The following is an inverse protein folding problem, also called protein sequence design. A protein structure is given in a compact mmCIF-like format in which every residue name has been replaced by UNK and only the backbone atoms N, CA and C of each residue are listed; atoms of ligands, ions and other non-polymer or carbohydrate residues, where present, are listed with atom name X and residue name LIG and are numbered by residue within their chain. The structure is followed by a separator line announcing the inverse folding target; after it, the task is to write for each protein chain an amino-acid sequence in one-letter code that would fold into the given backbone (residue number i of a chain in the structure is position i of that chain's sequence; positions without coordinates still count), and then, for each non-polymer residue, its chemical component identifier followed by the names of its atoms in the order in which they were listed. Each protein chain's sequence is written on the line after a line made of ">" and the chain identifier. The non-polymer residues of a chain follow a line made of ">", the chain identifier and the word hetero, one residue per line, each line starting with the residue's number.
data_IF_201535521937
#
_entry.id   IF_201535521937
#
_cell.length_a   1.000
_cell.length_b   1.000
_cell.length_c   1.000
_cell.angle_alpha   90.00
_cell.angle_beta   90.00
_cell.angle_gamma   90.00
#
_symmetry.space_group_name_H-M   'P 1'
#
loop_
_entity.id
_entity.type
_entity.pdbx_description
1 polymer ?
#
# COMPACT_ATOMS: atom_id res chain seq x y z
N UNK A 1 5.67 -6.42 -13.69
CA UNK A 1 4.56 -5.78 -13.92
C UNK A 1 5.08 -3.99 -13.33
N UNK A 2 4.23 -2.97 -14.36
CA UNK A 2 4.43 -1.48 -14.15
C UNK A 2 3.97 -1.27 -12.63
N UNK A 3 4.93 -0.03 -11.94
CA UNK A 3 3.79 0.55 -11.18
C UNK A 3 2.64 1.23 -10.93
N UNK A 4 2.31 1.46 -12.45
CA UNK A 4 1.02 2.15 -12.55
C UNK A 4 0.01 1.23 -13.02
N UNK A 5 -0.03 0.23 -13.40
CA UNK A 5 -0.89 -0.88 -13.38
C UNK A 5 -1.28 -1.81 -11.85
N UNK A 6 -0.13 -1.23 -10.90
CA UNK A 6 -0.38 -1.71 -9.09
C UNK A 6 -1.59 -0.44 -8.68
N UNK A 7 -0.94 0.97 -8.85
CA UNK A 7 -1.69 2.01 -8.76
C UNK A 7 -3.39 1.83 -9.01
N UNK A 8 -3.62 1.39 -10.31
CA UNK A 8 -5.11 1.23 -10.48
C UNK A 8 -5.82 0.23 -9.50
N UNK A 9 -5.28 0.05 -9.11
CA UNK A 9 -6.29 -1.28 -8.22
C UNK A 9 -6.46 -0.17 -6.66
N UNK A 10 -7.80 0.29 -6.94
CA UNK A 10 -8.48 0.71 -6.01
C UNK A 10 -8.57 0.82 -4.96
N UNK A 11 -8.51 -0.37 -4.20
CA UNK A 11 -8.20 -0.99 -2.89
C UNK A 11 -7.66 -2.25 -2.40
N UNK A 12 -7.42 -2.39 -1.04
CA UNK A 12 -6.19 -3.53 -0.69
C UNK A 12 -6.89 -4.93 -1.07
N UNK A 13 -7.89 -5.44 -0.92
CA UNK A 13 -8.44 -6.31 -1.99
C UNK A 13 -7.96 -6.69 -3.27
N UNK A 14 -8.58 -5.77 -4.21
CA UNK A 14 -8.09 -6.00 -5.55
C UNK A 14 -7.00 -6.03 -5.45
N UNK A 15 -5.87 -5.03 -4.83
CA UNK A 15 -4.45 -5.14 -4.89
C UNK A 15 -3.76 -6.78 -4.70
N UNK A 16 -4.36 -6.90 -3.52
CA UNK A 16 -3.60 -8.69 -3.07
C UNK A 16 -4.40 -9.96 -4.15
N UNK A 17 -5.61 -9.47 -4.69
CA UNK A 17 -5.58 -10.32 -5.61
C UNK A 17 -4.97 -9.92 -7.18
N UNK A 18 -4.25 -8.77 -7.26
CA UNK A 18 -3.39 -8.52 -8.40
C UNK A 18 -1.93 -9.23 -8.43
N UNK A 19 -1.76 -9.21 -6.91
CA UNK A 19 -0.31 -9.79 -6.92
C UNK A 19 -0.20 -11.61 -6.32
N UNK A 20 -1.65 -12.04 -6.23
CA UNK A 20 -1.93 -13.35 -6.29
C UNK A 20 -1.39 -14.09 -7.74
N UNK A 21 -1.86 -12.70 -8.47
CA UNK A 21 -1.60 -13.70 -10.02
C UNK A 21 -3.16 -13.95 -10.10
N UNK A 22 -4.06 -14.13 -9.53
CA UNK A 22 -5.31 -14.90 -9.33
C UNK A 22 -6.23 -14.02 -10.17
N UNK A 23 -7.21 -14.92 -10.27
CA UNK A 23 -8.63 -13.94 -10.71
C UNK A 23 -9.70 -14.21 -9.77
N UNK A 24 -10.19 -13.17 -9.47
CA UNK A 24 -11.59 -13.28 -8.27
C UNK A 24 -12.67 -14.38 -8.30
N UNK A 25 -12.99 -15.31 -9.46
CA UNK A 25 -13.33 -15.93 -9.96
C UNK A 25 -12.30 -17.61 -9.23
N UNK A 26 -11.11 -17.30 -9.11
CA UNK A 26 -10.37 -18.71 -8.83
C UNK A 26 -10.35 -18.51 -7.10
N UNK A 27 -10.07 -17.09 -6.39
CA UNK A 27 -10.43 -17.04 -5.21
C UNK A 27 -11.07 -17.15 -4.39
N UNK A 28 -12.23 -16.38 -5.55
CA UNK A 28 -13.89 -17.07 -4.99
C UNK A 28 -14.12 -18.62 -4.53
N UNK A 29 -13.70 -19.31 -5.66
CA UNK A 29 -14.11 -21.03 -5.35
C UNK A 29 -13.50 -21.20 -4.45
N UNK A 30 -12.07 -21.02 -4.34
CA UNK A 30 -11.09 -21.95 -3.11
C UNK A 30 -11.85 -21.28 -1.60
N UNK A 31 -12.51 -19.99 -1.34
CA UNK A 31 -13.09 -19.23 -0.44
C UNK A 31 -14.57 -19.89 -0.19
N UNK A 32 -15.00 -20.77 -1.18
CA UNK A 32 -16.75 -20.28 -0.82
C UNK A 32 -17.48 -18.88 -0.78
N UNK A 33 -16.22 -18.04 -1.77
CA UNK A 33 -17.07 -16.81 -1.74
C UNK A 33 -17.53 -16.77 -3.21
N UNK A 34 -18.94 -15.95 -3.68
CA UNK A 34 -19.23 -15.44 -4.88
C UNK A 34 -18.30 -14.56 -5.51
N UNK A 35 -18.22 -14.20 -6.79
CA UNK A 35 -17.47 -13.25 -7.52
C UNK A 35 -18.58 -12.02 -7.56
N UNK A 36 -19.50 -12.63 -7.12
CA UNK A 36 -20.40 -11.28 -6.82
C UNK A 36 -20.15 -10.11 -5.49
N UNK A 37 -20.21 -11.51 -3.74
CA UNK A 37 -19.89 -10.71 -3.09
C UNK A 37 -18.56 -9.59 -3.19
N UNK A 38 -17.07 -10.60 -3.85
CA UNK A 38 -16.33 -9.92 -3.80
C UNK A 38 -16.39 -8.53 -4.69
N UNK A 39 -17.16 -8.84 -5.98
CA UNK A 39 -17.43 -7.12 -6.51
C UNK A 39 -17.99 -6.26 -5.75
N UNK A 40 -18.78 -6.49 -3.91
CA UNK A 40 -19.63 -5.57 -3.74
C UNK A 40 -18.94 -5.17 -2.22
N UNK A 41 -17.86 -6.29 -2.32
CA UNK A 41 -16.61 -5.83 -1.30
C UNK A 41 -15.49 -4.84 -1.90
N UNK A 42 -15.26 -5.09 -2.67
CA UNK A 42 -14.33 -4.13 -3.91
C UNK A 42 -15.27 -2.93 -3.99
N UNK A 43 -16.17 -2.91 -4.47
CA UNK A 43 -17.03 -1.67 -4.84
C UNK A 43 -17.27 -0.95 -3.26
N UNK A 44 -17.26 -1.58 -2.34
CA UNK A 44 -17.49 -0.76 -1.05
C UNK A 44 -18.78 -0.94 -0.95
N UNK A 45 -19.88 -1.61 -1.39
CA UNK A 45 -21.09 -1.70 -1.70
C UNK A 45 -21.57 -2.19 -0.16
N UNK A 46 -21.05 -2.98 0.29
CA UNK A 46 -21.03 -4.17 1.89
C UNK A 46 -20.30 -4.17 2.33
N UNK A 47 -20.24 -4.26 3.79
CA UNK A 47 -18.73 -4.57 4.67
C UNK A 47 -18.87 -5.95 4.30
N UNK A 48 -17.23 -6.47 4.79
CA UNK A 48 -16.91 -7.42 5.22
C UNK A 48 -17.00 -8.34 6.15
N UNK A 49 -18.27 -9.36 6.12
CA UNK A 49 -18.60 -9.95 7.38
C UNK A 49 -17.08 -10.53 8.25
N UNK A 50 -17.33 -10.56 9.52
CA UNK A 50 -15.97 -10.96 10.42
C UNK A 50 -15.56 -12.40 9.96
N UNK A 51 -16.44 -13.30 9.48
CA UNK A 51 -15.97 -14.15 9.19
C UNK A 51 -15.03 -14.52 7.67
N UNK A 52 -15.76 -14.08 7.18
CA UNK A 52 -15.23 -13.91 5.76
C UNK A 52 -14.19 -12.98 5.72
N UNK A 53 -13.80 -11.67 6.49
CA UNK A 53 -12.67 -11.37 6.83
C UNK A 53 -11.57 -11.84 7.33
N UNK A 54 -11.76 -12.69 8.31
CA UNK A 54 -10.94 -13.91 8.69
C UNK A 54 -10.35 -14.70 7.61
N UNK A 55 -11.55 -15.25 7.18
CA UNK A 55 -10.75 -15.85 5.81
C UNK A 55 -10.10 -15.34 4.72
N UNK A 56 -10.31 -14.15 4.72
CA UNK A 56 -9.16 -13.34 3.19
C UNK A 56 -8.10 -13.01 4.17
N UNK A 57 -8.15 -12.81 5.35
CA UNK A 57 -6.47 -12.62 6.06
C UNK A 57 -6.04 -13.98 6.22
N UNK A 58 -6.79 -14.79 6.30
CA UNK A 58 -5.72 -15.94 6.77
C UNK A 58 -5.28 -16.64 5.32
N UNK A 59 -5.85 -16.40 3.99
CA UNK A 59 -5.96 -16.44 3.22
C UNK A 59 -4.54 -15.86 2.17
N UNK A 60 -4.62 -14.34 2.63
CA UNK A 60 -3.47 -13.59 1.76
C UNK A 60 -2.48 -13.51 2.65
N UNK A 61 -2.21 -14.12 4.23
CA UNK A 61 -1.62 -13.92 5.22
C UNK A 61 -1.20 -12.70 5.74
N UNK A 62 -1.88 -11.81 5.76
CA UNK A 62 -1.87 -9.96 5.73
C UNK A 62 -3.23 -10.36 7.47
N UNK A 63 -2.64 -9.08 8.17
CA UNK A 63 -3.90 -8.39 9.07
C UNK A 63 -4.96 -8.08 9.21
N UNK A 64 -5.84 -8.12 9.58
CA UNK A 64 -7.39 -7.74 9.32
C UNK A 64 -7.24 -6.44 8.92
N UNK A 65 -6.37 -5.41 9.23
CA UNK A 65 -6.03 -3.97 9.56
C UNK A 65 -5.93 -3.42 8.83
N UNK A 66 -4.99 -4.61 7.24
CA UNK A 66 -4.80 -4.01 6.13
C UNK A 66 -5.90 -3.73 5.05
N UNK A 67 -7.02 -4.22 5.60
CA UNK A 67 -8.23 -5.27 4.26
C UNK A 67 -9.08 -4.04 4.84
N UNK A 68 -9.91 -3.82 5.92
CA UNK A 68 -11.12 -3.23 6.01
C UNK A 68 -10.74 -1.71 7.14
N UNK A 69 -11.24 -0.84 6.98
CA UNK A 69 -11.82 -0.15 8.19
C UNK A 69 -12.55 -0.66 9.35
N UNK A 70 -13.11 0.60 10.15
CA UNK A 70 -13.49 0.61 11.70
C UNK A 70 -14.98 0.13 11.39
N UNK A 71 -15.43 0.18 10.20
CA UNK A 71 -16.71 -0.30 9.62
C UNK A 71 -16.70 -1.51 8.66
N UNK A 72 -15.85 -2.25 8.64
CA UNK A 72 -15.48 -3.48 8.04
C UNK A 72 -15.59 -3.09 6.49
N UNK A 73 -15.86 -1.86 5.81
CA UNK A 73 -15.49 -1.91 4.52
C UNK A 73 -13.74 -2.10 3.70
N UNK A 74 -13.61 -2.67 2.47
CA UNK A 74 -12.57 -2.67 1.92
C UNK A 74 -11.49 -1.23 2.03
N UNK A 75 -10.33 -1.59 2.72
CA UNK A 75 -9.68 -0.23 2.47
C UNK A 75 -9.45 0.21 1.23
N UNK A 76 -9.11 1.60 0.77
CA UNK A 76 -8.51 1.95 -0.03
C UNK A 76 -6.89 1.72 -0.06
N UNK A 77 -6.54 1.37 -1.59
CA UNK A 77 -4.96 1.24 -1.71
C UNK A 77 -3.87 2.41 -1.30
N UNK A 78 -3.51 2.59 0.07
CA UNK A 78 -2.41 4.14 -0.30
C UNK A 78 -1.18 3.59 -0.21
N UNK A 79 0.13 4.48 -0.65
CA UNK A 79 1.31 4.28 -1.24
C UNK A 79 1.68 3.72 0.33
N UNK A 80 1.53 3.83 1.66
CA UNK A 80 2.26 3.83 2.84
C UNK A 80 1.78 1.85 2.88
N UNK A 81 0.40 1.88 2.80
CA UNK A 81 -0.32 0.44 3.36
C UNK A 81 0.36 -0.47 1.67
N UNK A 82 0.34 -0.18 0.70
CA UNK A 82 0.98 -0.94 -0.62
C UNK A 82 2.49 -1.22 -0.08
N UNK A 83 3.34 -0.34 0.07
CA UNK A 83 4.37 -0.53 0.62
C UNK A 83 4.43 -1.39 1.45
N UNK A 84 3.98 -1.83 2.81
CA UNK A 84 3.90 -2.56 3.68
C UNK A 84 3.81 -3.91 3.73
N UNK A 85 2.14 -4.05 2.41
CA UNK A 85 1.98 -5.46 1.93
C UNK A 85 3.40 -5.80 1.09
N UNK A 86 4.11 -5.40 0.55
CA UNK A 86 5.19 -5.76 -0.47
C UNK A 86 6.28 -5.85 0.62
N UNK A 87 6.52 -5.48 1.28
CA UNK A 87 7.22 -5.59 2.31
C UNK A 87 7.07 -7.60 2.80
N UNK A 88 5.87 -6.98 3.45
CA UNK A 88 5.24 -8.61 4.22
C UNK A 88 5.48 -9.35 3.13
N UNK A 89 5.39 -9.19 2.13
CA UNK A 89 4.79 -10.33 0.91
C UNK A 89 6.36 -10.94 0.44
N UNK A 90 7.44 -9.84 0.27
CA UNK A 90 8.83 -9.95 0.12
C UNK A 90 9.16 -10.82 1.16
N UNK A 91 9.30 -10.51 2.41
CA UNK A 91 10.05 -11.26 3.75
C UNK A 91 9.12 -12.70 4.08
N UNK A 92 7.96 -12.96 3.40
CA UNK A 92 7.14 -14.24 3.17
C UNK A 92 8.24 -15.13 2.46
N UNK A 93 8.29 -14.75 1.07
CA UNK A 93 9.32 -15.63 -0.03
C UNK A 93 10.60 -15.88 0.71
N UNK A 94 11.08 -14.93 1.75
CA UNK A 94 12.20 -15.14 2.56
C UNK A 94 11.74 -16.06 3.38
N UNK A 95 11.61 -16.15 4.14
CA UNK A 95 11.05 -17.52 5.23
C UNK A 95 10.61 -18.79 4.47
N UNK A 96 9.81 -18.84 3.03
CA UNK A 96 9.64 -19.97 2.50
C UNK A 96 11.16 -20.52 2.11
N UNK A 97 11.89 -20.35 2.09
CA UNK A 97 13.22 -20.65 1.76
C UNK A 97 13.74 -20.82 0.24
N UNK A 98 13.58 -19.49 -0.08
CA UNK A 98 14.56 -18.82 -1.44
C UNK A 98 15.56 -19.03 -1.32
N UNK A 99 16.22 -20.04 -2.36
CA UNK A 99 17.62 -20.19 -2.44
C UNK A 99 18.78 -18.70 -2.43
N UNK A 100 18.13 -17.89 -3.00
CA UNK A 100 18.70 -16.48 -2.78
C UNK A 100 17.86 -15.32 -2.49
N UNK A 101 18.39 -14.88 -1.04
CA UNK A 101 17.77 -14.00 -0.18
C UNK A 101 18.32 -12.39 -0.73
N UNK A 102 19.53 -12.14 -0.62
CA UNK A 102 20.79 -10.98 -1.11
C UNK A 102 19.18 -10.09 -1.94
N UNK A 103 18.87 -10.26 -3.41
CA UNK A 103 17.74 -9.58 -3.67
C UNK A 103 16.84 -9.22 -3.60
N UNK A 104 16.02 -9.71 -2.05
CA UNK A 104 14.78 -9.32 -1.19
C UNK A 104 15.29 -8.56 -0.52
N UNK A 105 16.25 -8.54 0.03
CA UNK A 105 16.79 -7.96 1.14
C UNK A 105 17.43 -6.78 0.52
N UNK A 106 18.00 -6.37 -0.73
CA UNK A 106 17.73 -4.93 -1.54
C UNK A 106 16.55 -4.11 -1.52
N UNK A 107 15.77 -5.18 -1.96
CA UNK A 107 14.12 -4.60 -2.55
C UNK A 107 13.68 -4.41 -1.20
N UNK A 108 13.19 -4.93 -0.08
CA UNK A 108 13.41 -4.86 1.70
C UNK A 108 13.92 -3.20 1.72
N UNK A 109 15.06 -2.77 1.63
CA UNK A 109 15.89 -1.68 2.27
C UNK A 109 15.21 -0.95 0.83
N UNK A 110 15.05 -1.05 -0.26
CA UNK A 110 14.10 -0.14 -1.50
C UNK A 110 12.80 0.36 -0.98
N UNK A 111 12.35 -0.33 -0.67
CA UNK A 111 11.00 -0.24 -0.14
C UNK A 111 10.58 0.66 0.88
N UNK A 112 11.65 0.21 2.34
CA UNK A 112 11.68 1.14 3.34
C UNK A 112 12.18 2.63 2.95
N UNK A 113 13.18 3.06 2.14
CA UNK A 113 13.17 4.61 2.02
C UNK A 113 12.22 4.59 1.10
N UNK A 114 11.29 4.38 0.26
CA UNK A 114 10.04 4.64 -0.31
C UNK A 114 9.15 4.92 0.59
N UNK A 115 9.25 4.29 1.77
CA UNK A 115 7.97 4.40 2.77
C UNK A 115 8.20 5.73 3.27
N UNK A 116 9.47 5.86 4.17
CA UNK A 116 10.36 6.87 4.73
C UNK A 116 9.74 8.25 3.92
N UNK A 117 10.21 8.13 2.83
CA UNK A 117 9.11 9.33 1.51
C UNK A 117 7.86 9.58 1.61
N UNK A 118 7.34 8.55 1.55
CA UNK A 118 5.81 8.53 1.57
C UNK A 118 5.41 9.82 2.93
N UNK A 119 6.15 8.50 4.08
CA UNK A 119 5.40 9.48 5.76
C UNK A 119 5.96 10.97 5.44
N UNK A 120 6.77 11.33 5.21
CA UNK A 120 6.94 12.91 4.82
C UNK A 120 6.45 13.92 3.82
N UNK A 121 5.79 12.66 2.82
CA UNK A 121 4.80 13.39 2.44
C UNK A 121 3.47 13.85 2.95
N UNK A 122 2.82 12.56 3.81
CA UNK A 122 1.97 12.62 4.19
C UNK A 122 1.86 13.80 5.46
N UNK A 123 3.14 13.64 5.91
CA UNK A 123 3.08 15.18 7.24
C UNK A 123 3.04 16.60 6.34
N UNK A 124 3.73 16.62 5.49
CA UNK A 124 3.43 18.07 4.74
C UNK A 124 1.98 18.29 3.78
N UNK A 125 0.95 17.39 3.58
CA UNK A 125 0.08 17.08 3.53
C UNK A 125 -0.37 18.10 4.43
N UNK A 126 -0.40 16.71 5.49
CA UNK A 126 -1.40 17.17 6.58
C UNK A 126 -1.12 19.07 7.38
N UNK A 127 -0.08 18.96 7.01
CA UNK A 127 0.43 20.58 7.59
C UNK A 127 -0.10 21.68 6.94
N UNK A 128 -0.11 21.52 5.50
CA UNK A 128 -0.73 22.49 4.66
C UNK A 128 -2.26 22.19 4.56
N UNK A 129 -2.98 21.21 5.10
CA UNK A 129 -4.36 21.60 5.50
C UNK A 129 -4.58 22.25 6.53
N UNK A 130 -3.81 23.21 7.42
CA UNK A 130 -4.42 24.22 8.40
C UNK A 130 -4.60 25.22 7.60
N UNK A 131 -4.67 25.39 6.58
CA UNK A 131 -4.89 26.64 5.48
C UNK A 131 -4.15 28.12 6.53
N UNK A 132 -2.97 27.84 6.64
CA UNK A 132 -2.62 29.37 7.76
C UNK A 132 -1.53 29.83 6.96
N UNK A 133 -1.35 31.10 6.39
CA UNK A 133 -0.28 31.93 5.26
C UNK A 133 0.99 32.10 5.66
N UNK A 134 1.14 31.85 7.52
CA UNK A 134 2.88 31.59 8.11
C UNK A 134 3.34 30.00 7.87
N UNK A 135 2.36 29.17 8.15
CA UNK A 135 2.78 27.80 7.78
C UNK A 135 3.25 27.50 6.24
N UNK A 136 2.57 28.62 4.95
CA UNK A 136 2.50 28.33 3.80
C UNK A 136 3.82 28.99 3.27
N UNK A 137 4.17 29.91 3.67
CA UNK A 137 4.86 31.25 3.70
C UNK A 137 6.62 30.33 3.87
N UNK A 138 6.54 29.68 5.35
CA UNK A 138 7.38 28.63 6.40
C UNK A 138 8.13 27.36 5.00
N UNK A 139 7.17 26.92 4.64
CA UNK A 139 7.13 25.72 3.72
C UNK A 139 8.07 26.70 2.45
N UNK A 140 7.22 27.33 1.78
CA UNK A 140 7.95 28.12 0.81
C UNK A 140 9.48 28.00 0.19
N UNK A 141 9.67 28.66 1.75
CA UNK A 141 10.87 29.03 1.96
C UNK A 141 11.75 27.90 2.36
N UNK A 142 11.45 27.05 3.14
CA UNK A 142 12.44 25.75 2.80
C UNK A 142 12.78 25.30 1.76
N UNK A 143 11.26 24.95 1.25
CA UNK A 143 11.26 24.48 -0.06
C UNK A 143 12.55 25.05 -1.40
N UNK A 144 12.73 26.25 -1.30
CA UNK A 144 13.49 27.30 -1.96
C UNK A 144 14.99 26.78 -1.28
N UNK A 145 14.90 26.92 0.02
CA UNK A 145 16.53 25.97 0.04
C UNK A 145 17.07 24.72 0.02
N UNK A 146 16.30 23.80 -0.27
CA UNK A 146 16.28 22.63 -0.44
C UNK A 146 16.78 22.61 -1.96
N UNK A 147 15.62 23.34 -2.29
CA UNK A 147 15.79 23.41 -4.35
C UNK A 147 17.19 24.00 -4.86
N UNK A 148 17.80 24.69 -3.81
CA UNK A 148 18.72 25.63 -4.00
C UNK A 148 20.03 24.72 -4.35
N UNK A 149 20.01 23.68 -2.58
CA UNK A 149 21.19 22.62 -2.14
C UNK A 149 21.07 21.58 -3.27
N UNK A 150 19.71 21.06 -4.03
CA UNK A 150 20.04 20.32 -4.54
C UNK A 150 20.93 20.99 -6.20
N UNK A 151 20.61 22.18 -6.81
CA UNK A 151 21.28 22.69 -7.66
C UNK A 151 22.83 22.52 -7.86
N UNK A 152 23.37 23.28 -6.03
CA UNK A 152 24.51 22.75 -6.22
C UNK A 152 24.65 21.40 -6.57
N UNK A 153 24.65 20.48 -5.72
CA UNK A 153 25.16 19.51 -5.36
C UNK A 153 25.01 18.79 -6.85
N UNK A 154 24.22 19.28 -7.87
CA UNK A 154 24.54 18.97 -9.76
C UNK A 154 25.54 19.67 -10.51
N UNK A 155 26.01 20.66 -10.03
CA UNK A 155 27.25 21.64 -10.14
C UNK A 155 28.34 21.01 -9.97
N UNK A 156 28.75 20.15 -8.91
CA UNK A 156 29.97 19.73 -8.71
C UNK A 156 30.34 18.24 -9.43
#
# INVERSE_FOLDING_TARGET
>A
MSVQTILNAKTTLEYLVLVNERSYSAIGRELNITPQQFSDWIKKRRPIPQERLKTLSDYFDIDESYLVDENNFTKNLDPINMIDIQMLLTKKKINEGVEETEPYLEHIQKLQKEKAKQIRIGRLASILHHDDEEIDRGIDLFLTEMEQLIKGKRND
#
